data_IF_913280328038
#
_entry.id   IF_913280328038
#
_cell.length_a   1.000
_cell.length_b   1.000
_cell.length_c   1.000
_cell.angle_alpha   90.00
_cell.angle_beta   90.00
_cell.angle_gamma   90.00
#
_symmetry.space_group_name_H-M   'P 1'
#
loop_
_entity.id
_entity.type
_entity.pdbx_description
1 polymer ?
#
# COMPACT_ATOMS: atom_id res chain seq x y z
N UNK A 1 -27.77 -4.69 6.15
CA UNK A 1 -26.69 -5.85 6.75
C UNK A 1 -26.59 -7.05 6.37
N UNK A 2 -27.55 -7.75 5.98
CA UNK A 2 -27.63 -8.83 5.11
C UNK A 2 -26.71 -9.04 3.96
N UNK A 3 -27.10 -7.76 2.96
CA UNK A 3 -26.42 -7.80 1.81
C UNK A 3 -24.93 -7.57 1.89
N UNK A 4 -23.99 -6.60 2.74
CA UNK A 4 -22.88 -6.63 3.42
C UNK A 4 -22.23 -7.68 3.39
N UNK A 5 -22.67 -8.92 4.57
CA UNK A 5 -21.90 -9.93 4.45
C UNK A 5 -21.98 -11.16 3.69
N UNK A 6 -23.12 -10.83 3.16
CA UNK A 6 -23.32 -11.95 2.03
C UNK A 6 -22.09 -11.84 0.68
N UNK A 7 -22.19 -10.35 0.65
CA UNK A 7 -20.85 -9.74 -0.96
C UNK A 7 -19.44 -10.04 -0.31
N UNK A 8 -19.17 -10.11 1.32
CA UNK A 8 -18.20 -10.23 2.29
C UNK A 8 -17.66 -11.82 1.93
N UNK A 9 -18.84 -12.80 2.19
CA UNK A 9 -18.85 -14.14 2.00
C UNK A 9 -18.37 -14.19 0.13
N UNK A 10 -19.37 -13.72 -0.55
CA UNK A 10 -18.62 -14.21 -1.67
C UNK A 10 -17.38 -13.88 -2.25
N UNK A 11 -16.43 -12.64 -1.39
CA UNK A 11 -15.34 -12.23 -1.97
C UNK A 11 -14.05 -12.53 -0.76
N UNK A 12 -14.49 -13.04 0.29
CA UNK A 12 -13.51 -13.58 1.43
C UNK A 12 -12.28 -14.12 1.01
N UNK A 13 -12.20 -15.12 -0.23
CA UNK A 13 -10.66 -15.51 -1.11
C UNK A 13 -10.38 -14.42 -1.37
N UNK A 14 -10.60 -13.59 -1.85
CA UNK A 14 -9.45 -11.98 -2.23
C UNK A 14 -9.25 -11.56 -1.39
N UNK A 15 -10.34 -11.22 -0.48
CA UNK A 15 -9.58 -10.36 0.84
C UNK A 15 -8.38 -11.56 1.75
N UNK A 16 -9.41 -12.46 1.88
CA UNK A 16 -7.66 -12.95 2.58
C UNK A 16 -6.34 -13.34 1.72
N UNK A 17 -6.18 -13.43 0.93
CA UNK A 17 -5.24 -13.31 -0.34
C UNK A 17 -5.02 -11.91 -0.38
N UNK A 18 -5.49 -11.04 -0.15
CA UNK A 18 -4.79 -9.56 0.00
C UNK A 18 -4.16 -9.10 1.26
N UNK A 19 -5.00 -9.77 2.09
CA UNK A 19 -4.98 -9.59 3.53
C UNK A 19 -3.16 -10.46 3.62
N UNK A 20 -2.74 -11.87 3.06
CA UNK A 20 -2.10 -12.00 3.10
C UNK A 20 -0.85 -11.63 2.37
N UNK A 21 -0.89 -11.07 1.71
CA UNK A 21 -0.04 -9.91 0.82
C UNK A 21 0.48 -9.19 1.33
N UNK A 22 -0.36 -8.06 2.40
CA UNK A 22 -0.07 -7.14 3.22
C UNK A 22 0.69 -7.80 4.24
N UNK A 23 0.13 -8.51 4.76
CA UNK A 23 1.41 -9.45 5.95
C UNK A 23 2.63 -9.88 5.43
N UNK A 24 3.04 -10.45 4.14
CA UNK A 24 3.85 -10.96 3.34
C UNK A 24 4.97 -9.73 3.15
N UNK A 25 4.44 -8.76 2.84
CA UNK A 25 4.98 -7.55 2.49
C UNK A 25 5.55 -6.65 3.60
N UNK A 26 5.17 -7.02 4.87
CA UNK A 26 5.78 -6.33 6.08
C UNK A 26 6.75 -7.03 6.53
N UNK A 27 6.11 -8.88 6.61
CA UNK A 27 7.08 -9.39 7.50
C UNK A 27 8.37 -9.66 6.74
N UNK A 28 7.88 -9.70 5.16
CA UNK A 28 9.86 -9.39 4.92
C UNK A 28 10.61 -8.34 4.77
N UNK A 29 9.96 -6.74 4.98
CA UNK A 29 10.79 -6.08 5.68
C UNK A 29 11.10 -5.97 6.89
N UNK A 30 10.25 -6.89 7.76
CA UNK A 30 11.03 -7.31 9.11
C UNK A 30 11.90 -7.99 8.93
N UNK A 31 12.10 -9.03 8.28
CA UNK A 31 13.30 -9.78 8.76
C UNK A 31 14.24 -9.26 7.73
N UNK A 32 14.17 -8.45 6.91
CA UNK A 32 15.14 -7.89 6.57
C UNK A 32 15.81 -6.25 7.26
N UNK A 33 15.21 -5.83 7.71
CA UNK A 33 15.61 -4.60 8.89
C UNK A 33 16.87 -4.81 9.00
N UNK A 34 16.95 -5.64 10.12
CA UNK A 34 18.91 -5.77 11.05
C UNK A 34 20.09 -4.70 9.67
N UNK A 35 19.95 -5.82 8.39
CA UNK A 35 20.56 -5.67 7.45
C UNK A 35 20.62 -4.05 6.86
N UNK A 36 19.44 -2.88 6.96
CA UNK A 36 19.40 -1.89 6.43
C UNK A 36 19.45 -1.28 7.59
N UNK A 37 19.38 -1.43 8.76
CA UNK A 37 19.58 -0.60 10.60
C UNK A 37 20.63 -0.06 10.52
N UNK A 38 21.70 0.64 9.74
CA UNK A 38 22.65 0.83 9.79
C UNK A 38 22.67 2.57 9.16
N UNK A 39 23.49 3.63 9.64
CA UNK A 39 23.59 4.84 9.75
C UNK A 39 24.01 5.13 8.05
N UNK A 40 24.54 4.80 7.63
CA UNK A 40 24.97 5.18 6.31
C UNK A 40 23.70 4.33 5.14
N UNK A 41 23.39 4.21 5.51
CA UNK A 41 22.18 3.45 4.35
C UNK A 41 20.48 4.11 4.57
N UNK A 42 20.42 5.42 5.70
CA UNK A 42 19.53 5.92 5.86
C UNK A 42 19.07 6.75 4.76
N UNK A 43 18.15 7.12 4.23
CA UNK A 43 17.93 8.00 3.51
C UNK A 43 18.24 9.41 3.51
N UNK A 44 18.40 10.07 4.91
CA UNK A 44 18.81 11.35 5.25
C UNK A 44 20.16 10.96 6.33
N UNK A 45 20.61 10.11 6.51
CA UNK A 45 21.49 9.93 7.80
C UNK A 45 20.90 9.74 8.67
N UNK A 46 22.17 9.50 9.83
CA UNK A 46 21.52 9.79 11.64
C UNK A 46 21.03 10.58 11.82
N UNK A 47 21.33 12.23 11.36
CA UNK A 47 20.70 13.30 12.15
C UNK A 47 19.29 13.68 11.52
N UNK A 48 19.09 13.02 10.27
CA UNK A 48 17.78 13.49 9.36
C UNK A 48 16.53 12.97 9.83
N UNK A 49 17.14 11.56 10.96
CA UNK A 49 15.83 10.68 11.73
C UNK A 49 15.03 11.05 12.27
N UNK A 50 15.01 12.71 12.99
CA UNK A 50 14.37 13.26 13.46
C UNK A 50 13.98 13.95 13.00
N UNK A 51 14.44 14.62 11.86
CA UNK A 51 14.67 16.14 11.24
C UNK A 51 12.77 16.03 10.46
N UNK A 52 11.86 17.11 10.78
CA UNK A 52 10.48 17.23 9.93
C UNK A 52 10.54 17.80 8.97
N UNK A 53 11.53 18.74 8.35
CA UNK A 53 11.87 19.45 7.21
C UNK A 53 11.74 18.30 5.95
N UNK A 54 12.26 16.68 6.08
CA UNK A 54 12.41 15.91 5.15
C UNK A 54 11.09 14.98 4.75
N UNK A 55 10.29 15.19 5.75
CA UNK A 55 9.30 14.58 5.72
C UNK A 55 8.27 15.81 5.29
N UNK A 56 8.46 16.71 5.02
CA UNK A 56 7.14 18.10 4.11
C UNK A 56 7.51 17.76 2.79
N UNK A 57 9.45 17.32 2.58
CA UNK A 57 9.93 17.81 1.34
C UNK A 57 9.65 16.56 0.46
N UNK A 58 9.58 14.97 0.73
CA UNK A 58 8.74 14.11 0.54
C UNK A 58 7.34 14.34 0.14
N UNK A 59 6.18 14.88 1.37
CA UNK A 59 5.14 15.23 0.74
C UNK A 59 4.68 15.92 -0.51
N UNK A 60 5.81 16.93 -0.64
CA UNK A 60 5.69 18.05 -1.87
C UNK A 60 6.18 17.15 -3.14
N UNK A 61 7.54 16.74 -2.96
CA UNK A 61 8.10 15.52 -4.05
C UNK A 61 6.62 14.60 -4.26
N UNK A 62 5.86 13.69 -3.36
CA UNK A 62 5.22 13.00 -3.93
C UNK A 62 3.76 13.43 -4.53
N UNK A 63 3.44 15.22 -3.80
CA UNK A 63 2.86 15.83 -4.91
C UNK A 63 2.83 16.27 -6.45
N UNK A 64 4.17 16.37 -6.33
CA UNK A 64 4.43 16.85 -8.03
C UNK A 64 4.69 15.82 -8.68
N UNK A 65 4.87 14.85 -8.11
CA UNK A 65 5.21 13.29 -8.89
C UNK A 65 3.62 13.20 -9.18
N UNK A 66 2.64 13.08 -8.32
CA UNK A 66 1.37 12.63 -8.74
C UNK A 66 1.03 13.48 -9.96
N UNK A 67 0.86 14.83 -9.97
CA UNK A 67 0.57 15.75 -11.10
C UNK A 67 1.31 15.61 -11.95
N UNK A 68 2.88 15.45 -12.04
CA UNK A 68 3.57 14.90 -13.35
C UNK A 68 3.13 13.81 -13.82
N UNK A 69 2.55 12.76 -13.38
CA UNK A 69 2.08 10.97 -14.02
C UNK A 69 0.27 11.09 -14.26
N UNK A 70 -0.38 12.45 -13.67
CA UNK A 70 -1.78 12.42 -14.55
C UNK A 70 -1.37 13.54 -15.85
N UNK A 71 -0.98 14.40 -15.53
CA UNK A 71 -0.58 15.08 -16.78
C UNK A 71 0.13 14.56 -17.69
N UNK A 72 0.90 13.43 -17.63
CA UNK A 72 1.82 12.62 -18.67
C UNK A 72 0.28 11.82 -19.45
N UNK A 73 -0.57 11.20 -18.40
CA UNK A 73 -1.55 10.25 -18.56
C UNK A 73 -2.50 11.28 -19.43
N UNK A 74 -2.83 12.23 -19.15
CA UNK A 74 -3.74 12.87 -20.05
C UNK A 74 -2.91 13.25 -21.62
N UNK A 75 -2.04 13.35 -21.67
CA UNK A 75 -1.39 13.84 -22.84
C UNK A 75 -1.44 12.61 -23.91
N UNK A 76 -0.97 10.95 -23.11
CA UNK A 76 -1.26 9.48 -24.01
C UNK A 76 0.41 9.13 -23.82
N UNK A 77 1.22 9.96 -22.85
CA UNK A 77 2.59 9.51 -22.67
C UNK A 77 2.83 8.18 -22.12
N UNK A 78 2.25 7.03 -22.31
CA UNK A 78 2.17 5.84 -21.95
C UNK A 78 3.25 5.28 -21.67
N UNK A 79 3.93 5.34 -22.57
CA UNK A 79 5.62 4.80 -22.71
C UNK A 79 6.05 5.71 -21.96
N UNK A 80 6.11 6.83 -21.80
CA UNK A 80 7.34 7.71 -20.94
C UNK A 80 7.11 7.05 -19.29
N UNK A 81 5.93 7.21 -19.13
CA UNK A 81 5.15 6.79 -17.64
C UNK A 81 5.18 5.37 -17.24
N UNK A 82 5.39 4.11 -17.84
CA UNK A 82 5.68 3.19 -17.77
C UNK A 82 7.12 2.93 -17.76
N UNK A 83 8.04 3.40 -18.55
CA UNK A 83 9.85 3.70 -18.18
C UNK A 83 9.88 4.47 -16.75
N UNK A 84 9.56 5.79 -17.08
CA UNK A 84 9.86 5.59 -15.71
C UNK A 84 9.36 5.11 -14.12
N UNK A 85 8.23 4.52 -13.81
CA UNK A 85 7.93 3.80 -13.02
C UNK A 85 8.54 2.39 -12.91
N UNK A 86 8.94 2.07 -14.21
CA UNK A 86 10.03 0.71 -14.36
C UNK A 86 11.01 0.65 -13.65
N UNK A 87 11.66 2.15 -13.74
CA UNK A 87 13.45 2.85 -13.80
C UNK A 87 13.02 2.47 -11.90
N UNK A 88 12.39 3.24 -10.96
CA UNK A 88 11.30 3.60 -10.00
C UNK A 88 11.63 1.83 -9.64
N UNK A 89 10.27 1.54 -9.58
CA UNK A 89 10.50 -0.16 -9.46
C UNK A 89 11.78 -0.86 -9.45
N UNK A 90 12.92 -0.77 -10.50
CA UNK A 90 14.10 -1.42 -10.74
C UNK A 90 15.30 -0.89 -9.41
N UNK A 91 15.18 0.25 -9.05
CA UNK A 91 15.88 1.08 -8.30
C UNK A 91 15.66 0.25 -6.90
N UNK A 92 14.27 0.12 -6.56
CA UNK A 92 13.29 0.20 -5.60
C UNK A 92 13.72 -1.86 -4.66
N UNK A 93 14.53 -2.15 -6.14
CA UNK A 93 14.76 -4.03 -6.10
C UNK A 93 15.42 -4.23 -6.34
N UNK A 94 16.73 -3.82 -6.52
CA UNK A 94 17.74 -3.57 -6.20
C UNK A 94 18.51 -3.49 -4.53
N UNK A 95 17.33 -2.58 -3.43
CA UNK A 95 17.65 -2.83 -2.30
C UNK A 95 17.34 -4.19 -1.41
N UNK A 96 16.83 -4.52 -2.56
CA UNK A 96 15.79 -6.18 -1.73
C UNK A 96 16.62 -7.19 -1.89
N UNK A 97 16.84 -7.25 -3.30
CA UNK A 97 17.12 -8.77 -3.88
C UNK A 97 18.55 -8.57 -4.57
N UNK A 98 19.05 -7.44 -4.71
CA UNK A 98 19.92 -7.12 -6.03
C UNK A 98 19.37 -7.03 -7.39
N UNK A 99 20.53 -6.99 -8.46
CA UNK A 99 20.23 -6.64 -9.65
C UNK A 99 19.29 -7.63 -10.52
N UNK A 100 18.02 -7.81 -10.16
CA UNK A 100 17.16 -9.19 -10.86
C UNK A 100 16.70 -8.47 -12.25
N UNK A 101 17.43 -8.07 -12.89
CA UNK A 101 17.05 -7.93 -14.46
C UNK A 101 15.91 -8.09 -15.21
N UNK A 102 16.09 -10.33 -14.54
CA UNK A 102 15.20 -10.63 -15.04
C UNK A 102 13.97 -10.95 -14.85
N UNK A 103 13.47 -10.08 -13.04
CA UNK A 103 12.63 -10.04 -13.32
C UNK A 103 11.24 -8.98 -13.66
N UNK A 104 12.26 -7.47 -13.55
CA UNK A 104 12.10 -6.88 -14.71
C UNK A 104 11.80 -6.89 -16.16
N UNK A 105 12.14 -7.45 -16.90
CA UNK A 105 11.98 -8.02 -18.21
C UNK A 105 10.82 -9.20 -18.37
N UNK A 106 10.43 -9.77 -17.36
CA UNK A 106 9.36 -10.48 -17.05
C UNK A 106 7.95 -9.94 -17.04
N UNK A 107 8.28 -9.09 -16.40
CA UNK A 107 7.45 -7.95 -15.90
C UNK A 107 7.10 -7.39 -17.30
N UNK A 108 7.73 -6.34 -17.73
CA UNK A 108 7.43 -5.69 -18.82
C UNK A 108 6.95 -6.58 -19.85
N UNK A 109 7.14 -8.09 -20.06
CA UNK A 109 6.90 -8.95 -21.55
C UNK A 109 5.40 -9.25 -21.43
N UNK A 110 5.71 -9.91 -19.48
CA UNK A 110 4.40 -10.50 -19.59
C UNK A 110 4.13 -10.30 -18.00
N UNK A 111 3.16 -9.25 -17.75
CA UNK A 111 2.54 -8.36 -16.87
C UNK A 111 1.20 -9.11 -15.94
N UNK A 112 1.31 -10.57 -15.49
CA UNK A 112 0.07 -11.11 -15.12
C UNK A 112 0.31 -11.19 -13.65
N UNK A 113 -0.99 -11.07 -12.53
CA UNK A 113 -1.35 -10.91 -11.46
C UNK A 113 -0.38 -11.55 -10.66
N UNK A 114 -0.12 -12.68 -10.73
CA UNK A 114 1.13 -12.73 -9.83
C UNK A 114 2.46 -12.61 -10.18
N UNK A 115 3.18 -12.23 -10.97
CA UNK A 115 4.13 -11.32 -11.72
C UNK A 115 4.11 -9.66 -11.05
N UNK A 116 3.64 -9.66 -11.17
CA UNK A 116 2.90 -7.78 -10.27
C UNK A 116 2.74 -8.34 -9.36
N UNK A 117 2.20 -8.89 -8.17
CA UNK A 117 2.12 -9.12 -7.20
C UNK A 117 3.65 -9.39 -6.26
N UNK A 118 4.33 -10.51 -7.17
CA UNK A 118 5.48 -10.67 -6.78
C UNK A 118 6.67 -9.74 -6.50
N UNK A 119 6.36 -9.00 -7.28
CA UNK A 119 7.63 -7.82 -7.44
C UNK A 119 7.03 -6.48 -6.50
N UNK A 120 5.21 -6.20 -6.64
CA UNK A 120 5.01 -6.07 -5.53
C UNK A 120 5.44 -6.00 -4.13
N UNK A 121 5.33 -6.97 -3.99
CA UNK A 121 5.57 -7.25 -2.20
C UNK A 121 7.20 -7.15 -2.19
N UNK A 122 8.39 -8.04 -3.23
CA UNK A 122 9.71 -7.21 -2.81
C UNK A 122 9.96 -5.91 -3.12
N UNK A 123 9.16 -5.15 -3.68
CA UNK A 123 9.54 -3.44 -3.59
C UNK A 123 9.29 -2.62 -2.81
N UNK A 124 7.78 -3.10 -2.45
CA UNK A 124 7.00 -2.65 -1.13
C UNK A 124 8.20 -3.05 0.67
N UNK A 125 8.75 -4.00 0.48
CA UNK A 125 9.05 -4.55 1.46
C UNK A 125 10.18 -3.64 1.58
N UNK A 126 10.79 -3.77 0.61
CA UNK A 126 12.22 -2.61 0.44
C UNK A 126 12.07 -1.26 0.59
N UNK A 127 11.19 -0.45 0.06
CA UNK A 127 10.41 0.54 0.16
C UNK A 127 9.95 1.18 1.27
N UNK A 128 9.15 -0.06 2.52
CA UNK A 128 9.30 0.24 3.64
C UNK A 128 10.12 0.21 4.26
N UNK A 129 11.36 -0.60 4.58
CA UNK A 129 12.52 -1.01 5.22
C UNK A 129 13.41 0.57 4.94
N UNK A 130 13.30 0.98 3.75
CA UNK A 130 14.27 2.58 3.84
C UNK A 130 13.46 3.11 4.20
N UNK A 131 12.42 3.41 4.11
CA UNK A 131 11.51 4.67 5.20
C UNK A 131 11.93 4.36 6.30
N UNK A 132 11.13 3.32 6.79
CA UNK A 132 11.05 3.06 8.29
C UNK A 132 12.32 3.20 8.85
N UNK A 133 13.69 2.61 8.52
CA UNK A 133 14.65 2.76 9.35
C UNK A 133 15.10 4.24 9.10
N UNK A 134 14.88 5.00 8.30
CA UNK A 134 15.10 6.84 8.21
C UNK A 134 14.85 7.28 8.97
N UNK A 135 13.25 6.64 9.43
CA UNK A 135 12.32 8.25 10.43
C UNK A 135 11.94 7.44 11.96
N UNK A 136 12.32 7.86 12.81
CA UNK A 136 11.50 7.99 14.00
C UNK A 136 9.94 7.81 13.72
N UNK A 137 9.27 6.85 14.71
CA UNK A 137 7.69 6.96 14.68
C UNK A 137 6.98 7.75 14.91
N UNK A 138 7.41 8.93 15.63
CA UNK A 138 6.57 10.27 15.74
C UNK A 138 6.81 10.90 14.23
N UNK A 139 7.56 10.96 13.74
CA UNK A 139 7.50 11.43 12.37
C UNK A 139 6.66 10.65 11.33
N UNK A 140 6.75 8.98 11.27
CA UNK A 140 6.21 8.49 10.44
C UNK A 140 4.37 8.55 10.81
N UNK A 141 4.05 8.83 12.17
CA UNK A 141 2.85 8.85 12.62
C UNK A 141 2.41 10.06 11.74
N UNK A 142 3.41 11.10 11.61
CA UNK A 142 2.61 12.26 10.89
C UNK A 142 2.77 12.18 9.92
N UNK A 143 3.34 11.96 9.55
CA UNK A 143 3.17 11.64 7.66
C UNK A 143 1.99 10.74 7.41
N UNK A 144 1.49 9.87 8.11
CA UNK A 144 0.63 8.82 7.92
C UNK A 144 -0.92 9.69 7.99
N UNK A 145 -0.64 10.49 8.80
CA UNK A 145 -1.83 11.35 9.45
C UNK A 145 -2.30 12.19 8.36
N UNK A 146 -1.40 12.95 7.74
CA UNK A 146 -1.13 13.85 6.54
C UNK A 146 -1.66 13.45 5.28
N UNK A 147 -1.05 12.00 5.25
CA UNK A 147 -1.38 11.03 3.64
C UNK A 147 -2.52 10.56 3.89
N UNK A 148 -3.60 10.16 5.34
CA UNK A 148 -4.55 9.79 5.63
C UNK A 148 -5.36 10.72 4.78
N UNK A 149 -5.07 12.16 5.54
CA UNK A 149 -6.43 13.60 5.10
C UNK A 149 -6.30 13.36 4.01
N UNK A 150 -4.90 13.72 2.88
CA UNK A 150 -4.85 13.74 1.53
C UNK A 150 -5.81 12.82 0.82
N UNK A 151 -5.39 11.73 1.00
CA UNK A 151 -6.11 10.54 0.45
C UNK A 151 -7.75 10.74 0.58
N UNK A 152 -8.06 11.07 1.73
CA UNK A 152 -9.63 10.87 1.78
C UNK A 152 -10.01 12.23 0.93
N UNK A 153 -9.37 13.48 0.85
CA UNK A 153 -9.93 14.30 0.22
C UNK A 153 -9.70 14.09 -1.40
N UNK A 154 -8.66 13.47 -2.10
CA UNK A 154 -8.17 12.88 -3.13
C UNK A 154 -9.60 12.09 -3.49
N UNK A 155 -9.52 11.00 -3.03
CA UNK A 155 -10.75 10.10 -3.31
C UNK A 155 -12.35 10.81 -3.23
N UNK A 156 -12.62 11.61 -2.56
CA UNK A 156 -13.92 11.94 -2.06
C UNK A 156 -14.07 13.42 -2.84
N UNK A 157 -13.02 14.35 -2.81
CA UNK A 157 -12.83 15.25 -3.42
C UNK A 157 -12.89 15.37 -4.85
N UNK A 158 -11.52 15.18 -5.38
CA UNK A 158 -10.89 15.94 -6.38
C UNK A 158 -11.17 14.56 -7.41
N UNK A 159 -11.67 13.39 -6.98
CA UNK A 159 -11.47 11.80 -7.95
C UNK A 159 -10.24 12.01 -8.53
N UNK A 160 -8.97 12.72 -8.56
CA UNK A 160 -8.14 12.45 -9.50
C UNK A 160 -6.96 11.25 -9.36
N UNK A 161 -7.32 10.70 -7.96
CA UNK A 161 -7.04 9.65 -7.46
C UNK A 161 -8.14 8.32 -7.92
N UNK A 162 -8.88 8.15 -8.76
CA UNK A 162 -9.57 7.44 -9.32
C UNK A 162 -8.65 7.50 -11.44
N UNK A 163 -8.48 8.41 -11.52
CA UNK A 163 -7.76 8.68 -12.96
C UNK A 163 -6.14 7.80 -12.34
N UNK A 164 -5.52 8.25 -11.77
CA UNK A 164 -4.17 7.15 -11.41
C UNK A 164 -4.64 6.22 -11.52
N UNK A 165 -5.56 5.67 -10.83
CA UNK A 165 -5.25 4.23 -10.53
C UNK A 165 -5.99 3.39 -12.20
N UNK A 166 -7.02 3.89 -12.68
CA UNK A 166 -7.50 3.72 -14.01
C UNK A 166 -5.64 3.36 -15.40
N UNK A 167 -5.30 4.51 -14.41
CA UNK A 167 -3.90 4.72 -15.38
C UNK A 167 -2.93 3.45 -15.21
N UNK A 168 -2.54 3.55 -14.23
CA UNK A 168 -2.02 2.63 -13.70
C UNK A 168 -2.68 1.01 -14.10
N UNK A 169 -3.80 0.32 -13.79
CA UNK A 169 -3.88 -0.57 -14.35
C UNK A 169 -3.99 -1.07 -15.98
N UNK A 170 -4.46 0.47 -16.46
CA UNK A 170 -4.17 0.27 -17.66
C UNK A 170 -2.65 -0.25 -18.36
N UNK A 171 -1.27 0.27 -17.67
CA UNK A 171 -0.33 0.34 -17.61
C UNK A 171 0.34 -0.86 -17.35
N UNK A 172 -0.19 -1.65 -16.25
CA UNK A 172 -0.17 -2.85 -15.77
C UNK A 172 0.96 -2.88 -14.59
N UNK A 173 1.37 -2.23 -13.86
CA UNK A 173 2.34 -1.48 -13.22
C UNK A 173 2.27 -2.15 -11.77
N UNK A 174 3.44 -2.68 -11.01
CA UNK A 174 3.28 -3.64 -9.75
C UNK A 174 3.07 -2.39 -8.46
N UNK A 175 2.79 -1.63 -8.76
CA UNK A 175 1.86 -0.41 -7.84
C UNK A 175 0.82 -0.61 -7.47
N UNK A 176 0.02 -2.18 -7.76
CA UNK A 176 -1.09 -2.26 -7.26
C UNK A 176 -1.23 -3.55 -6.78
N UNK A 177 -1.75 -4.44 -5.54
CA UNK A 177 -1.94 -5.96 -5.42
C UNK A 177 -3.18 -6.24 -5.76
N UNK A 178 -2.92 -7.36 -6.62
CA UNK A 178 -4.00 -8.00 -7.09
C UNK A 178 -4.71 -8.73 -6.40
N UNK A 179 -5.76 -9.56 -6.12
CA UNK A 179 -6.51 -10.53 -5.73
C UNK A 179 -7.91 -10.66 -6.83
N UNK A 180 -7.10 -11.98 -7.34
CA UNK A 180 -8.30 -12.28 -8.39
C UNK A 180 -10.00 -13.08 -7.19
N UNK A 181 -10.81 -12.79 -8.18
CA UNK A 181 -12.23 -13.37 -7.28
C UNK A 181 -12.65 -14.85 -7.88
N UNK A 182 -12.10 -14.62 -9.38
CA UNK A 182 -12.41 -15.92 -10.19
C UNK A 182 -11.05 -16.84 -10.33
N UNK A 183 -11.45 -17.98 -10.71
CA UNK A 183 -10.49 -18.75 -11.62
C UNK A 183 -10.17 -18.57 -13.06
N UNK A 184 -9.38 -18.49 -13.39
CA UNK A 184 -8.94 -18.36 -14.51
C UNK A 184 -8.79 -16.90 -15.04
N UNK A 185 -8.93 -16.09 -13.94
CA UNK A 185 -8.33 -14.64 -14.11
C UNK A 185 -7.20 -14.26 -14.91
N UNK A 186 -7.19 -13.15 -15.94
CA UNK A 186 -6.10 -12.77 -16.43
C UNK A 186 -6.07 -11.48 -16.17
N UNK A 187 -4.90 -10.87 -15.67
CA UNK A 187 -4.30 -9.07 -15.73
C UNK A 187 -4.36 -9.08 -17.11
N UNK A 188 -3.61 -9.39 -17.90
CA UNK A 188 -3.77 -9.22 -19.27
C UNK A 188 -4.84 -8.83 -20.40
N UNK A 189 -5.88 -8.92 -19.79
CA UNK A 189 -7.24 -8.65 -20.33
C UNK A 189 -8.23 -7.69 -19.68
N UNK A 190 -7.59 -7.06 -18.77
CA UNK A 190 -8.11 -6.21 -17.55
C UNK A 190 -7.71 -4.71 -18.72
N UNK A 191 -8.98 -4.14 -18.61
CA UNK A 191 -9.08 -2.86 -19.69
C UNK A 191 -9.49 -1.77 -18.67
N UNK A 192 -9.22 -1.33 -17.56
CA UNK A 192 -9.26 -0.50 -16.48
C UNK A 192 -10.55 0.58 -15.97
N UNK A 193 -11.39 0.24 -17.16
CA UNK A 193 -12.53 1.06 -16.83
C UNK A 193 -13.25 1.59 -15.53
N UNK A 194 -13.00 2.09 -15.02
CA UNK A 194 -13.65 2.32 -13.59
C UNK A 194 -14.40 3.66 -13.71
N UNK A 195 -14.50 4.46 -14.68
CA UNK A 195 -15.36 5.67 -14.51
C UNK A 195 -16.51 5.53 -15.66
N UNK A 196 -16.23 4.54 -16.92
CA UNK A 196 -17.58 4.39 -17.48
C UNK A 196 -18.68 4.11 -16.69
N UNK A 197 -19.70 4.53 -16.14
CA UNK A 197 -21.21 4.62 -16.00
C UNK A 197 -21.18 4.51 -17.62
N UNK A 198 -21.47 3.54 -18.06
CA UNK A 198 -21.94 2.63 -19.25
C UNK A 198 -23.23 3.73 -19.43
N UNK A 199 -23.12 5.13 -19.95
CA UNK A 199 -24.81 5.58 -20.50
C UNK A 199 -25.20 4.88 -21.26
N UNK A 200 -25.86 3.85 -21.12
CA UNK A 200 -26.28 3.29 -22.41
C UNK A 200 -27.21 4.19 -22.90
N UNK A 201 -26.46 5.30 -24.55
CA UNK A 201 -27.47 6.04 -25.49
C UNK A 201 -28.56 5.09 -25.91
N UNK A 202 -29.60 5.28 -25.47
CA UNK A 202 -30.47 4.78 -26.42
C UNK A 202 -30.04 5.00 -28.44
N UNK A 203 -29.86 4.13 -28.62
CA UNK A 203 -29.65 3.64 -30.16
C UNK A 203 -30.98 4.94 -30.46
N UNK A 204 -30.69 6.16 -31.53
CA UNK A 204 -31.87 6.48 -32.13
C UNK A 204 -32.93 5.62 -32.56
N UNK A 205 -34.30 5.46 -32.36
CA UNK A 205 -35.58 5.17 -32.38
C UNK A 205 -35.78 3.99 -31.77
N UNK A 206 -36.81 4.11 -31.27
CA UNK A 206 -37.75 3.26 -31.25
C UNK A 206 -38.43 4.07 -29.41
N UNK A 207 -39.51 4.76 -29.35
CA UNK A 207 -39.92 5.21 -27.82
C UNK A 207 -41.18 4.20 -27.26
N UNK A 208 -41.35 2.88 -28.01
CA UNK A 208 -42.75 2.07 -27.28
C UNK A 208 -42.32 0.79 -27.10
N UNK A 209 -40.92 0.52 -26.29
CA UNK A 209 -40.16 -0.88 -25.74
C UNK A 209 -40.21 -0.68 -24.41
N UNK A 210 -40.45 -0.94 -23.29
CA UNK A 210 -40.06 -0.45 -21.90
C UNK A 210 -39.44 -1.57 -21.62
N UNK A 211 -38.76 -2.63 -22.21
CA UNK A 211 -38.13 -4.18 -21.96
C UNK A 211 -36.80 -4.04 -21.48
N UNK A 212 -36.69 -3.08 -20.77
CA UNK A 212 -35.41 -3.22 -20.31
C UNK A 212 -34.78 -4.46 -19.90
N UNK A 213 -34.47 -5.21 -20.54
CA UNK A 213 -33.48 -6.70 -20.50
C UNK A 213 -32.89 -6.93 -18.88
N UNK A 214 -33.41 -6.67 -18.09
CA UNK A 214 -32.45 -6.01 -16.11
C UNK A 214 -31.85 -7.76 -16.31
N UNK A 215 -31.54 -8.66 -17.18
CA UNK A 215 -30.90 -9.80 -17.09
C UNK A 215 -29.57 -9.73 -17.70
N UNK A 216 -29.41 -8.59 -18.82
CA UNK A 216 -28.48 -8.50 -19.50
C UNK A 216 -27.72 -7.13 -18.95
N UNK A 217 -28.00 -6.39 -17.85
CA UNK A 217 -26.96 -5.72 -17.12
C UNK A 217 -25.64 -6.30 -16.89
N UNK A 218 -24.40 -6.24 -16.91
CA UNK A 218 -23.21 -7.05 -16.30
C UNK A 218 -23.60 -6.97 -14.93
N UNK A 219 -23.77 -7.81 -14.16
CA UNK A 219 -23.61 -7.98 -12.71
C UNK A 219 -22.20 -7.58 -12.36
N UNK A 220 -21.88 -6.48 -12.81
CA UNK A 220 -20.13 -5.57 -12.21
C UNK A 220 -20.06 -5.68 -11.47
N UNK A 221 -19.35 -6.73 -10.80
CA UNK A 221 -18.51 -7.20 -9.66
C UNK A 221 -16.89 -7.28 -10.86
N UNK A 222 -16.25 -6.29 -10.51
CA UNK A 222 -14.84 -6.51 -10.78
C UNK A 222 -14.38 -7.66 -10.79
N UNK A 223 -13.97 -8.43 -11.50
CA UNK A 223 -13.06 -10.09 -11.42
C UNK A 223 -11.92 -10.40 -10.64
N UNK A 224 -11.24 -9.44 -10.05
CA UNK A 224 -10.34 -8.95 -9.07
C UNK A 224 -10.38 -7.79 -7.92
N UNK A 225 -10.28 -7.93 -6.84
CA UNK A 225 -9.78 -7.35 -5.59
C UNK A 225 -8.43 -6.22 -6.49
N UNK A 226 -8.36 -4.71 -6.49
CA UNK A 226 -6.89 -3.97 -6.47
C UNK A 226 -6.60 -3.22 -4.86
N UNK A 227 -5.61 -3.40 -4.55
CA UNK A 227 -5.24 -2.50 -3.60
C UNK A 227 -4.01 -1.95 -4.06
N UNK A 228 -3.67 -0.86 -3.65
CA UNK A 228 -2.55 0.35 -4.31
C UNK A 228 -1.44 0.33 -2.93
N UNK A 229 -0.27 -0.27 -3.42
CA UNK A 229 0.96 -0.47 -2.49
C UNK A 229 1.11 0.45 -1.41
N UNK A 230 0.99 1.74 -1.96
CA UNK A 230 0.59 2.83 -0.72
C UNK A 230 0.10 2.17 0.22
N UNK A 231 -1.21 1.61 0.00
CA UNK A 231 -1.98 1.44 1.75
C UNK A 231 -1.19 0.44 2.48
N UNK A 232 -0.22 -0.67 1.74
CA UNK A 232 0.93 -1.57 2.55
C UNK A 232 2.09 -0.81 3.25
N UNK A 233 2.51 0.05 2.01
CA UNK A 233 3.60 0.87 2.53
C UNK A 233 3.42 2.05 3.92
N UNK A 234 2.11 2.28 4.03
CA UNK A 234 2.24 3.38 5.13
C UNK A 234 2.08 2.87 6.48
N UNK A 235 1.45 1.63 6.75
CA UNK A 235 1.13 0.59 8.17
C UNK A 235 2.66 0.26 8.17
N UNK A 236 3.37 -0.33 7.24
CA UNK A 236 4.63 -1.20 6.79
C UNK A 236 5.91 0.14 7.73
N UNK A 237 5.96 0.68 7.49
CA UNK A 237 6.66 1.74 7.86
C UNK A 237 6.94 2.17 9.13
N UNK A 238 5.81 2.39 9.55
CA UNK A 238 5.53 2.30 11.34
C UNK A 238 5.93 0.78 11.61
N UNK A 239 5.78 -0.02 10.96
CA UNK A 239 5.94 -1.22 12.01
C UNK A 239 7.71 -1.38 11.56
N UNK A 240 8.40 -1.15 10.62
CA UNK A 240 9.53 -1.37 10.55
C UNK A 240 10.58 0.00 11.62
N UNK A 241 9.72 1.29 11.59
CA UNK A 241 10.43 2.19 12.15
C UNK A 241 10.02 1.94 14.31
N UNK A 242 9.45 1.46 14.34
CA UNK A 242 9.03 0.78 15.86
C UNK A 242 10.54 -0.47 16.02
N UNK A 243 10.58 -1.10 15.04
CA UNK A 243 11.78 -2.08 15.52
C UNK A 243 12.81 -1.52 14.96
N UNK A 244 13.47 -0.54 14.78
CA UNK A 244 14.67 0.55 14.46
C UNK A 244 15.10 1.28 15.63
N UNK A 245 14.16 1.87 16.20
CA UNK A 245 14.11 3.37 16.91
C UNK A 245 13.22 3.30 18.03
N UNK A 246 12.81 1.92 18.77
CA UNK A 246 12.50 1.76 20.45
C UNK A 246 13.58 1.30 20.69
N UNK A 247 13.50 0.92 22.29
CA UNK A 247 14.77 0.52 23.03
C UNK A 247 15.11 -1.14 22.33
N UNK A 248 16.10 -1.14 22.52
CA UNK A 248 16.16 -2.45 21.96
C UNK A 248 16.47 -3.26 23.34
N UNK A 249 15.46 -3.92 23.52
CA UNK A 249 15.76 -4.63 25.06
C UNK A 249 14.68 -6.14 24.36
N UNK A 250 14.91 -7.04 25.51
CA UNK A 250 14.38 -8.41 25.55
C UNK A 250 13.66 -8.45 26.66
N UNK A 251 13.09 -7.98 27.50
CA UNK A 251 12.53 -8.15 28.55
C UNK A 251 11.63 -9.24 28.99
N UNK A 252 10.76 -9.45 27.54
CA UNK A 252 9.22 -10.31 28.08
C UNK A 252 9.68 -11.36 27.06
N UNK A 253 10.99 -11.62 26.62
CA UNK A 253 10.93 -12.74 25.01
C UNK A 253 12.44 -12.86 25.09
N UNK A 254 12.99 -13.88 24.61
CA UNK A 254 14.28 -14.11 24.14
C UNK A 254 14.41 -13.52 22.87
N UNK A 255 15.57 -13.04 22.03
CA UNK A 255 15.28 -12.24 21.06
C UNK A 255 15.71 -13.86 19.44
N UNK A 256 15.33 -12.67 18.68
CA UNK A 256 15.30 -13.83 17.57
C UNK A 256 16.54 -13.65 16.31
N UNK A 257 17.41 -14.48 16.24
CA UNK A 257 18.90 -14.59 15.52
C UNK A 257 18.37 -14.83 14.10
N UNK A 258 18.30 -14.19 13.41
CA UNK A 258 18.15 -14.71 11.68
C UNK A 258 19.18 -14.48 10.81
N UNK A 259 19.54 -14.91 9.84
CA UNK A 259 20.62 -15.13 9.00
C UNK A 259 20.86 -13.60 8.67
N UNK A 260 20.04 -12.53 8.52
CA UNK A 260 20.16 -11.34 8.33
C UNK A 260 20.32 -9.94 9.71
N UNK A 261 20.27 -10.94 11.38
CA UNK A 261 20.66 -9.94 12.34
C UNK A 261 20.09 -10.49 13.37
N UNK A 262 20.06 -9.68 14.67
CA UNK A 262 19.15 -9.96 15.11
C UNK A 262 18.03 -8.79 15.97
N UNK A 263 16.66 -9.45 16.01
CA UNK A 263 15.87 -9.11 16.34
C UNK A 263 15.26 -8.80 17.23
N UNK A 264 15.08 -7.59 18.59
CA UNK A 264 14.82 -7.84 19.86
C UNK A 264 13.20 -8.08 20.24
N UNK A 265 12.84 -8.76 20.87
CA UNK A 265 11.78 -9.16 21.27
C UNK A 265 10.47 -8.42 21.44
N UNK A 266 11.12 -6.98 22.84
CA UNK A 266 10.39 -6.26 23.19
C UNK A 266 9.82 -4.99 21.88
N UNK A 267 10.74 -4.77 21.40
CA UNK A 267 10.49 -3.90 19.91
C UNK A 267 9.17 -4.71 18.81
N UNK A 268 9.87 -6.31 18.68
CA UNK A 268 9.32 -7.31 17.84
C UNK A 268 7.65 -7.08 18.06
N UNK A 269 7.29 -7.20 19.41
CA UNK A 269 6.08 -7.40 20.01
C UNK A 269 4.99 -6.03 19.75
N UNK A 270 5.88 -4.84 19.83
CA UNK A 270 5.40 -3.55 19.71
C UNK A 270 4.81 -3.48 17.81
N UNK A 271 5.76 -4.06 17.06
CA UNK A 271 6.12 -3.97 15.95
C UNK A 271 4.74 -5.03 15.31
N UNK A 272 4.58 -5.84 15.57
CA UNK A 272 3.66 -7.21 15.74
C UNK A 272 1.60 -6.40 16.12
N UNK A 273 2.14 -5.57 17.53
CA UNK A 273 0.72 -4.96 17.54
C UNK A 273 0.41 -3.79 16.23
N UNK A 274 1.22 -3.26 16.37
CA UNK A 274 0.97 -2.31 14.94
C UNK A 274 0.37 -2.73 13.73
N UNK A 275 1.45 -3.79 12.97
CA UNK A 275 0.83 -4.90 11.79
C UNK A 275 -0.70 -5.40 12.34
N UNK A 276 -0.43 -6.12 13.68
CA UNK A 276 -2.11 -6.10 13.90
C UNK A 276 -3.12 -5.29 13.75
N UNK A 277 -3.13 -3.84 14.27
CA UNK A 277 -4.25 -3.04 14.12
C UNK A 277 -4.07 -2.65 12.94
N UNK A 278 -3.26 -2.49 11.85
CA UNK A 278 -3.00 -2.61 10.15
C UNK A 278 -3.88 -3.14 10.09
N UNK A 279 -3.94 -4.32 10.54
CA UNK A 279 -5.07 -6.12 9.75
C UNK A 279 -6.65 -5.26 10.30
N UNK A 280 -6.47 -5.27 11.37
CA UNK A 280 -8.16 -4.67 12.11
C UNK A 280 -8.71 -3.44 10.71
N UNK A 281 -7.89 -2.37 10.33
CA UNK A 281 -7.92 -1.47 9.13
C UNK A 281 -8.62 -1.85 8.36
N UNK A 282 -7.33 -2.96 7.61
CA UNK A 282 -7.97 -3.42 6.78
C UNK A 282 -9.20 -3.97 6.16
N UNK A 283 -9.64 -4.86 7.63
CA UNK A 283 -10.87 -5.68 7.45
C UNK A 283 -11.89 -4.67 7.68
N UNK A 284 -11.66 -3.50 8.36
CA UNK A 284 -12.85 -2.64 8.58
C UNK A 284 -12.64 -2.01 6.73
N UNK A 285 -11.48 -1.28 5.89
CA UNK A 285 -11.85 -1.14 4.89
C UNK A 285 -12.48 -1.99 3.57
N UNK A 286 -12.57 -2.96 3.95
CA UNK A 286 -13.14 -4.29 3.40
C UNK A 286 -14.81 -4.17 3.52
N UNK A 287 -15.15 -4.14 4.57
CA UNK A 287 -16.75 -4.01 4.73
C UNK A 287 -17.18 -3.07 4.00
N UNK A 288 -16.54 -1.87 3.96
CA UNK A 288 -16.52 -0.55 3.06
C UNK A 288 -16.58 -0.99 1.73
N UNK A 289 -15.73 -1.83 1.35
CA UNK A 289 -15.26 -1.76 -0.19
C UNK A 289 -16.48 -3.05 -0.65
N UNK A 290 -16.87 -4.04 -0.01
CA UNK A 290 -18.02 -4.73 0.05
C UNK A 290 -18.90 -3.92 -0.35
N UNK A 291 -19.24 -3.06 -0.25
CA UNK A 291 -20.61 -1.79 -0.17
C UNK A 291 -20.54 -0.97 -1.70
N UNK A 292 -19.47 -1.36 -2.78
CA UNK A 292 -19.49 -1.01 -4.20
C UNK A 292 -18.87 0.53 -4.43
N UNK A 293 -18.93 1.12 -3.48
CA UNK A 293 -18.12 2.86 -3.45
C UNK A 293 -16.56 2.91 -3.31
N UNK A 294 -16.19 3.74 -4.09
CA UNK A 294 -14.59 3.85 -3.58
C UNK A 294 -14.62 4.12 -2.73
N UNK A 295 -13.60 3.99 -2.16
CA UNK A 295 -13.25 4.33 -0.09
C UNK A 295 -11.60 4.21 -0.27
N UNK A 296 -11.10 5.81 0.27
CA UNK A 296 -10.08 5.77 1.05
C UNK A 296 -9.45 4.91 1.80
N UNK A 297 -8.51 4.46 1.38
CA UNK A 297 -7.72 3.19 2.04
C UNK A 297 -7.12 3.34 3.24
N UNK A 298 -6.19 4.97 3.21
CA UNK A 298 -5.34 5.14 4.56
C UNK A 298 -5.71 5.58 5.72
N UNK A 299 -6.89 6.18 5.90
CA UNK A 299 -7.56 6.50 6.62
C UNK A 299 -7.89 5.50 7.79
N UNK A 300 -8.32 4.30 7.50
CA UNK A 300 -8.85 2.82 8.01
C UNK A 300 -7.27 2.38 8.55
N UNK A 301 -6.88 2.10 7.15
CA UNK A 301 -5.21 1.41 7.83
C UNK A 301 -4.46 1.84 8.54
N UNK A 302 -4.08 3.18 8.34
CA UNK A 302 -3.46 4.31 9.10
C UNK A 302 -3.68 4.57 10.46
N UNK A 303 -4.73 4.77 10.67
CA UNK A 303 -5.39 4.69 11.48
C UNK A 303 -5.18 3.59 12.94
N UNK A 304 -5.81 2.33 11.86
CA UNK A 304 -5.63 1.06 12.74
C UNK A 304 -3.67 0.75 13.24
N UNK A 305 -3.11 1.26 12.34
CA UNK A 305 -2.27 0.67 12.88
C UNK A 305 -1.40 1.71 13.99
N UNK A 306 -1.60 3.11 13.80
CA UNK A 306 -1.17 3.72 14.99
C UNK A 306 -2.20 3.81 16.16
N UNK A 307 -3.11 3.49 16.63
CA UNK A 307 -4.07 2.74 17.44
C UNK A 307 -3.24 1.19 17.90
N UNK A 308 -2.91 0.16 17.08
CA UNK A 308 -1.73 -0.76 17.45
C UNK A 308 -0.93 -0.37 17.87
N UNK A 309 -0.09 0.63 17.47
CA UNK A 309 1.80 1.33 18.03
C UNK A 309 1.25 1.53 19.26
N UNK A 310 0.18 2.09 19.02
CA UNK A 310 0.16 3.46 20.73
C UNK A 310 -0.21 1.75 21.88
N UNK A 311 -0.78 1.21 21.65
CA UNK A 311 -1.67 0.20 22.63
C UNK A 311 -0.50 -0.68 23.09
N UNK A 312 0.39 -1.59 21.95
CA UNK A 312 1.51 -2.38 22.34
C UNK A 312 2.35 -2.03 22.75
N UNK A 313 2.62 -0.42 22.49
CA UNK A 313 3.89 0.11 23.06
C UNK A 313 3.54 0.61 24.63
N UNK A 314 2.31 1.19 24.99
CA UNK A 314 2.04 1.22 26.45
C UNK A 314 2.40 0.09 26.96
N UNK A 315 2.06 -0.48 27.00
CA UNK A 315 2.23 -1.93 27.41
C UNK A 315 3.65 -2.80 27.60
N UNK A 316 4.19 -2.03 26.11
CA UNK A 316 5.70 -2.88 26.95
C UNK A 316 6.49 -1.68 26.97
N UNK A 317 6.74 -0.62 26.92
CA UNK A 317 7.66 0.41 27.25
C UNK A 317 7.23 1.43 28.14
N UNK A 318 5.94 1.34 28.09
CA UNK A 318 5.33 2.48 28.79
C UNK A 318 5.18 3.86 27.65
N UNK A 319 4.04 5.03 27.85
CA UNK A 319 3.92 6.55 27.46
C UNK A 319 5.07 7.18 26.94
N UNK A 320 6.13 7.15 27.98
CA UNK A 320 7.38 7.96 27.40
C UNK A 320 8.32 7.77 26.20
N UNK A 321 8.16 6.68 26.21
CA UNK A 321 9.12 5.96 24.86
C UNK A 321 8.82 6.13 23.97
N UNK A 322 7.11 6.10 23.69
CA UNK A 322 6.74 5.92 22.20
C UNK A 322 6.60 7.77 21.56
N UNK A 323 7.07 8.61 22.09
CA UNK A 323 6.87 10.01 21.61
C UNK A 323 8.49 10.47 21.35
N UNK A 324 8.93 10.15 20.36
CA UNK A 324 10.19 10.75 20.38
C UNK A 324 10.70 11.94 20.19
N UNK A 325 11.72 12.96 20.26
CA UNK A 325 12.07 14.69 20.05
C UNK A 325 12.60 14.49 18.60
N UNK A 326 11.51 15.53 18.12
CA UNK A 326 11.29 16.08 16.56
C UNK A 326 11.68 17.13 16.60
N UNK A 327 12.46 18.33 15.59
CA UNK A 327 13.45 18.62 15.22
C UNK A 327 12.73 19.46 13.73
N UNK A 328 12.75 20.80 13.40
CA UNK A 328 12.43 20.98 12.53
C UNK A 328 13.62 20.99 11.18
N UNK A 329 14.73 21.38 11.63
CA UNK A 329 16.13 21.13 10.57
C UNK A 329 17.40 20.74 11.45
#
# INVERSE_FOLDING_TARGET
>A
MNDTIEAMRDQWKSMTSMAGMFVMTIFLGITIQPVWNIDEVRAFGAEGTTQSGYIFLELVMIGIFTFVIIWLARKNFEFVIKAFIMFALYTSLIYVVGPYLALMITLWKYPEWYIVNLVGILVGSGVITMIGVSFVPTLIIIFMIIAAIYDHWAVNGSKHMLELAETMIKLKLPILLVAPKEKGYTFLEEQGDFMEEKTIRPSDGDWDDPQIDLEKAPKGGRDALFMGLGDVIFPGMLVISTLSFLPQTSSYGPDLNSFFGTIYFDPLVVALGTLFGGLIGYFGLMTQVAKGKPQAGLPLLNGGAIIGYFISGIIVFGPSELIQQISLF
#
